data_IF_231758601981
#
_entry.id   IF_231758601981
#
_cell.length_a   1.000
_cell.length_b   1.000
_cell.length_c   1.000
_cell.angle_alpha   90.00
_cell.angle_beta   90.00
_cell.angle_gamma   90.00
#
_symmetry.space_group_name_H-M   'P 1'
#
loop_
_entity.id
_entity.type
_entity.pdbx_description
1 polymer ?
#
# COMPACT_ATOMS: atom_id res chain seq x y z
N UNK A 1 -7.49 10.85 -14.69
CA UNK A 1 -6.26 10.60 -14.00
C UNK A 1 -7.31 10.26 -12.66
N UNK A 2 -7.17 9.07 -12.19
CA UNK A 2 -8.11 8.71 -10.69
C UNK A 2 -6.79 9.00 -9.58
N UNK A 3 -7.69 9.86 -8.84
CA UNK A 3 -6.48 10.23 -7.38
C UNK A 3 -6.60 9.39 -6.50
N UNK A 4 -5.53 9.04 -6.14
CA UNK A 4 -5.31 8.50 -4.41
C UNK A 4 -5.08 9.21 -3.55
N UNK A 5 -6.07 8.64 -2.52
CA UNK A 5 -5.95 9.19 -1.31
C UNK A 5 -5.22 8.38 -0.23
N UNK A 6 -4.63 8.49 0.75
CA UNK A 6 -3.86 7.71 1.86
C UNK A 6 -4.54 7.99 2.93
N UNK A 7 -4.93 7.01 3.74
CA UNK A 7 -5.42 7.18 5.27
C UNK A 7 -4.66 7.29 6.01
N UNK A 8 -4.61 8.03 7.46
CA UNK A 8 -3.74 8.44 8.06
C UNK A 8 -2.74 6.90 8.55
N UNK A 9 -3.66 6.21 8.52
CA UNK A 9 -2.71 4.65 9.13
C UNK A 9 -1.49 4.17 7.77
N UNK A 10 -2.35 4.18 6.70
CA UNK A 10 -1.50 4.26 5.30
C UNK A 10 -0.01 5.06 5.60
N UNK A 11 -0.33 6.19 5.95
CA UNK A 11 0.64 6.93 5.98
C UNK A 11 1.64 6.87 7.05
N UNK A 12 1.64 6.35 8.22
CA UNK A 12 2.43 6.06 9.06
C UNK A 12 2.77 4.38 8.75
N UNK A 13 2.14 3.36 8.13
CA UNK A 13 3.04 2.34 7.87
C UNK A 13 4.15 3.07 6.46
N UNK A 14 3.89 3.70 5.57
CA UNK A 14 4.73 3.98 4.97
C UNK A 14 6.44 4.75 5.65
N UNK A 15 6.01 5.59 6.92
CA UNK A 15 6.92 5.94 7.78
C UNK A 15 7.80 5.01 8.59
N UNK A 16 6.90 4.41 9.07
CA UNK A 16 7.62 2.96 9.54
C UNK A 16 8.26 2.07 8.55
N UNK A 17 7.84 1.85 7.38
CA UNK A 17 8.24 0.72 6.39
C UNK A 17 9.72 1.39 6.13
N UNK A 18 9.59 2.82 5.81
CA UNK A 18 11.04 3.59 5.95
C UNK A 18 11.90 3.52 6.74
N UNK A 19 11.51 3.70 7.82
CA UNK A 19 12.20 3.59 9.27
C UNK A 19 13.09 2.57 9.58
N UNK A 20 12.13 1.24 9.31
CA UNK A 20 12.91 -0.14 9.25
C UNK A 20 13.72 -0.47 8.41
N UNK A 21 13.40 -0.53 7.34
CA UNK A 21 14.35 -0.48 6.20
C UNK A 21 15.95 0.28 6.25
N UNK A 22 15.68 1.64 6.11
CA UNK A 22 16.64 2.23 6.61
C UNK A 22 17.22 2.13 7.75
N UNK A 23 17.05 1.47 9.11
CA UNK A 23 18.13 0.78 9.95
C UNK A 23 18.40 -0.55 9.97
N UNK A 24 17.63 -1.14 8.94
CA UNK A 24 18.35 -2.44 8.74
C UNK A 24 19.17 -2.77 7.63
N UNK A 25 19.31 -1.99 7.15
CA UNK A 25 19.94 -1.98 5.12
C UNK A 25 20.41 -0.49 4.82
N UNK A 26 19.85 0.09 4.37
CA UNK A 26 20.39 1.50 4.18
C UNK A 26 19.52 2.38 3.55
N UNK A 27 19.67 3.94 3.62
CA UNK A 27 18.74 4.79 3.50
C UNK A 27 18.30 4.63 1.88
N UNK A 28 18.88 4.92 0.99
CA UNK A 28 19.09 4.15 -0.38
C UNK A 28 18.28 3.46 -0.62
N UNK A 29 18.26 2.33 0.43
CA UNK A 29 17.25 1.12 -0.03
C UNK A 29 15.72 0.96 0.65
N UNK A 30 15.96 1.92 1.87
CA UNK A 30 14.72 2.66 2.08
C UNK A 30 14.18 3.84 0.78
N UNK A 31 14.75 4.43 0.65
CA UNK A 31 14.04 5.21 -0.82
C UNK A 31 13.88 4.64 -2.02
N UNK A 32 14.58 3.80 -2.09
CA UNK A 32 14.00 2.61 -3.24
C UNK A 32 12.85 2.11 -2.93
N UNK A 33 12.71 1.55 -1.98
CA UNK A 33 11.26 0.53 -1.62
C UNK A 33 10.25 1.61 -1.98
N UNK A 34 10.40 2.76 -0.76
CA UNK A 34 9.06 3.97 -0.89
C UNK A 34 8.96 4.80 -2.50
N UNK A 35 9.57 4.67 -3.68
CA UNK A 35 9.30 4.47 -4.61
C UNK A 35 8.82 3.66 -5.52
N UNK A 36 9.35 2.03 -5.03
CA UNK A 36 8.38 0.86 -5.40
C UNK A 36 7.04 0.79 -5.03
N UNK A 37 7.22 1.78 -4.41
CA UNK A 37 5.09 1.68 -3.35
C UNK A 37 4.26 2.61 -4.05
N UNK A 38 5.39 4.11 -4.40
CA UNK A 38 4.86 5.29 -5.05
C UNK A 38 4.58 4.61 -6.68
N UNK A 39 5.32 3.80 -7.42
CA UNK A 39 4.92 3.63 -8.46
C UNK A 39 3.93 2.41 -8.78
N UNK A 40 3.75 1.54 -7.45
CA UNK A 40 2.39 0.61 -7.66
C UNK A 40 1.07 1.41 -7.28
N UNK A 41 1.48 2.63 -6.52
CA UNK A 41 -0.08 3.60 -6.56
C UNK A 41 -0.48 4.06 -7.76
N UNK A 42 0.71 4.52 -8.62
CA UNK A 42 0.36 5.16 -10.05
C UNK A 42 -0.24 4.25 -11.08
N UNK A 43 0.18 2.83 -11.30
CA UNK A 43 0.01 2.22 -11.73
C UNK A 43 -1.27 1.37 -11.84
N UNK A 44 -2.01 1.68 -10.39
CA UNK A 44 -3.01 1.16 -10.06
C UNK A 44 -4.23 2.10 -10.12
N UNK A 45 -3.69 3.06 -9.74
CA UNK A 45 -4.64 4.51 -10.11
C UNK A 45 -5.12 4.40 -11.73
N UNK A 46 -3.81 4.16 -12.74
CA UNK A 46 -4.21 3.86 -13.99
C UNK A 46 -4.69 2.86 -14.50
N UNK A 47 -4.76 1.72 -13.78
CA UNK A 47 -5.51 0.56 -13.93
C UNK A 47 -4.33 -0.29 -14.49
N UNK A 48 -3.09 0.08 -14.31
CA UNK A 48 -2.27 -1.13 -15.07
C UNK A 48 -1.75 -1.90 -14.31
N UNK A 49 -2.05 -1.99 -13.02
CA UNK A 49 -1.10 -2.86 -12.05
C UNK A 49 -2.99 -3.89 -11.81
N UNK A 50 -2.83 -5.11 -11.86
CA UNK A 50 -3.55 -5.90 -11.34
C UNK A 50 -3.95 -6.04 -9.78
N UNK A 51 -5.06 -6.39 -9.48
CA UNK A 51 -4.96 -6.27 -7.51
C UNK A 51 -6.10 -7.38 -7.78
N UNK A 52 -5.97 -7.90 -6.74
CA UNK A 52 -7.13 -9.28 -6.19
C UNK A 52 -7.95 -8.53 -4.91
N UNK A 53 -9.18 -9.43 -4.71
CA UNK A 53 -10.11 -9.14 -3.81
C UNK A 53 -9.04 -8.98 -2.23
N UNK A 54 -9.56 -8.85 -1.20
CA UNK A 54 -9.09 -9.40 0.48
C UNK A 54 -9.91 -9.54 0.29
N UNK A 55 -9.54 -11.10 1.02
CA UNK A 55 -10.20 -11.55 1.57
C UNK A 55 -10.62 -11.84 3.40
N UNK A 56 -9.83 -10.57 3.40
CA UNK A 56 -10.22 -10.23 5.06
C UNK A 56 -11.25 -9.40 5.18
N UNK A 57 -11.85 -7.88 4.32
CA UNK A 57 -13.08 -7.39 4.50
C UNK A 57 -13.33 -7.34 2.93
N UNK A 58 -14.82 -7.45 2.89
CA UNK A 58 -15.65 -7.51 1.32
C UNK A 58 -15.53 -6.23 1.54
N UNK A 59 -15.49 -5.60 -0.03
CA UNK A 59 -15.01 -4.26 -0.74
C UNK A 59 -13.72 -3.69 -0.68
N UNK A 60 -12.77 -4.62 -0.07
CA UNK A 60 -11.17 -4.45 -0.14
C UNK A 60 -10.59 -5.17 -1.38
N UNK A 61 -9.27 -4.65 -2.17
CA UNK A 61 -8.51 -5.01 -2.94
C UNK A 61 -7.34 -5.47 -2.36
N UNK A 62 -6.69 -5.72 -2.36
CA UNK A 62 -5.01 -6.17 -2.19
C UNK A 62 -4.25 -5.97 -3.63
N UNK A 63 -3.19 -4.97 -3.37
CA UNK A 63 -1.98 -5.56 -4.61
C UNK A 63 -0.25 -5.68 -3.70
N UNK A 64 0.72 -6.49 -4.41
CA UNK A 64 1.71 -6.51 -3.57
C UNK A 64 3.00 -5.52 -4.18
N UNK A 65 3.52 -5.22 -3.34
CA UNK A 65 4.74 -4.80 -3.82
C UNK A 65 6.11 -4.64 -2.86
N UNK A 66 6.93 -5.93 -3.30
CA UNK A 66 7.92 -6.15 -2.31
C UNK A 66 7.41 -7.21 -1.65
N UNK A 67 7.70 -7.17 -0.14
CA UNK A 67 6.81 -8.54 1.06
C UNK A 67 5.86 -6.94 1.70
N UNK A 68 4.99 -6.56 1.04
CA UNK A 68 3.77 -5.16 1.58
C UNK A 68 2.89 -5.96 0.40
N UNK A 69 2.12 -5.33 1.28
CA UNK A 69 0.47 -5.55 0.33
C UNK A 69 -0.52 -4.01 0.68
N UNK A 70 -0.72 -3.33 -0.63
CA UNK A 70 -1.48 -2.08 -0.43
C UNK A 70 -2.66 -2.81 -0.51
N UNK A 71 -3.21 -2.49 0.53
CA UNK A 71 -4.85 -2.62 1.19
C UNK A 71 -5.59 -1.14 0.81
N UNK A 72 -6.47 -1.47 -0.17
CA UNK A 72 -7.52 0.00 -0.67
C UNK A 72 -8.67 -0.56 -1.14
N UNK A 73 -9.48 0.42 -0.94
CA UNK A 73 -10.90 0.24 -1.60
C UNK A 73 -11.02 1.67 -2.49
N UNK A 74 -12.16 1.61 -3.45
CA UNK A 74 -12.28 2.64 -4.20
C UNK A 74 -13.72 3.45 -3.63
N UNK A 75 -13.49 4.49 -3.44
CA UNK A 75 -15.19 5.45 -3.30
C UNK A 75 -16.13 5.63 -4.50
N UNK A 76 -16.71 6.01 -4.67
CA UNK A 76 -18.01 6.52 -5.43
C UNK A 76 -18.03 7.59 -6.66
N UNK A 77 -16.83 8.06 -6.24
CA UNK A 77 -16.31 9.17 -7.26
C UNK A 77 -15.14 8.68 -8.15
N UNK A 78 -14.93 7.30 -7.97
CA UNK A 78 -13.78 6.31 -8.54
C UNK A 78 -12.36 6.62 -8.21
N UNK A 79 -12.53 6.95 -6.66
CA UNK A 79 -10.66 7.59 -6.37
C UNK A 79 -10.08 6.43 -5.58
N UNK A 80 -8.79 6.07 -5.32
CA UNK A 80 -8.39 4.65 -4.42
C UNK A 80 -8.10 5.53 -3.63
N UNK A 81 -8.78 4.62 -2.53
CA UNK A 81 -8.27 4.81 -0.66
C UNK A 81 -7.18 3.87 -0.62
N UNK A 82 -6.17 4.32 -0.20
CA UNK A 82 -5.09 3.34 0.65
C UNK A 82 -5.41 3.60 1.51
N UNK A 83 -5.82 1.86 2.03
CA UNK A 83 -6.25 2.32 3.78
C UNK A 83 -4.80 1.23 4.84
N UNK A 84 -4.23 0.54 4.34
CA UNK A 84 -2.90 0.30 5.57
C UNK A 84 -2.01 -0.56 3.49
N UNK A 85 -0.86 -0.41 4.76
CA UNK A 85 0.60 -1.06 3.77
C UNK A 85 1.06 -1.87 4.83
N UNK A 86 0.87 -3.24 4.28
CA UNK A 86 1.11 -4.56 5.56
C UNK A 86 2.26 -5.37 5.09
N UNK A 87 3.16 -5.69 5.86
CA UNK A 87 3.89 -6.41 5.29
C UNK A 87 3.06 -7.79 5.46
N UNK A 88 3.62 -8.66 4.72
CA UNK A 88 3.04 -9.82 3.97
C UNK A 88 2.73 -11.00 5.07
N UNK A 89 3.49 -10.86 6.43
CA UNK A 89 3.60 -11.63 7.47
C UNK A 89 2.86 -11.58 8.72
N UNK A 90 1.97 -9.64 8.71
CA UNK A 90 0.96 -9.60 9.93
C UNK A 90 0.34 -10.42 9.57
N UNK A 91 -0.46 -10.37 11.32
CA UNK A 91 -1.83 -10.43 11.50
C UNK A 91 -2.56 -9.31 10.93
N UNK A 92 -3.30 -9.65 9.69
CA UNK A 92 -3.94 -8.44 9.14
C UNK A 92 -5.09 -8.29 9.62
N UNK A 93 -5.99 -9.51 9.64
CA UNK A 93 -7.06 -9.45 10.27
C UNK A 93 -7.21 -8.23 11.41
N UNK A 94 -6.47 -7.91 12.61
CA UNK A 94 -6.34 -7.15 13.43
C UNK A 94 -6.12 -5.80 13.09
N UNK A 95 -5.63 -5.62 12.14
CA UNK A 95 -5.31 -4.19 10.85
C UNK A 95 -5.99 -3.54 10.14
N UNK A 96 -6.93 -4.10 9.45
CA UNK A 96 -7.58 -3.60 8.54
C UNK A 96 -9.60 -3.04 8.83
#
# INVERSE_FOLDING_TARGET
>A
MIGIIFSPAAQADIDKIWDYTASNWSVDQAERYIQDIRDACHELAEGRRMSRPSDIRQGYRKVSVGTHFLYFKSNDAGQIIIVRILHQRMDVAQQL
#
